data_IF_045919839635
#
_entry.id   IF_045919839635
#
_cell.length_a   1.000
_cell.length_b   1.000
_cell.length_c   1.000
_cell.angle_alpha   90.00
_cell.angle_beta   90.00
_cell.angle_gamma   90.00
#
_symmetry.space_group_name_H-M   'P 1'
#
loop_
_entity.id
_entity.type
_entity.pdbx_description
1 polymer ?
#
# COMPACT_ATOMS: atom_id res chain seq x y z
N UNK A 1 -9.42 -17.51 8.18
CA UNK A 1 -9.27 -16.25 9.57
C UNK A 1 -9.47 -15.06 9.75
N UNK A 2 -10.45 -14.45 10.57
CA UNK A 2 -10.00 -13.47 10.67
C UNK A 2 -8.82 -12.69 11.02
N UNK A 3 -8.50 -11.81 11.00
CA UNK A 3 -6.93 -10.86 11.14
C UNK A 3 -7.77 -9.54 11.08
N UNK A 4 -6.94 -8.62 12.56
CA UNK A 4 -7.35 -7.13 13.00
C UNK A 4 -6.38 -6.59 12.24
N UNK A 5 -6.58 -5.85 11.69
CA UNK A 5 -5.30 -4.40 10.59
C UNK A 5 -5.79 -3.13 11.36
N UNK A 6 -4.99 -1.97 10.79
CA UNK A 6 -5.32 -0.65 10.64
C UNK A 6 -5.78 -0.80 9.20
N UNK A 7 -6.57 0.52 8.98
CA UNK A 7 -7.27 0.94 8.03
C UNK A 7 -7.22 1.99 7.54
N UNK A 8 -6.71 1.94 6.19
CA UNK A 8 -6.72 3.41 5.46
C UNK A 8 -6.98 3.85 4.53
N UNK A 9 -8.43 4.85 4.82
CA UNK A 9 -9.26 4.95 3.64
C UNK A 9 -8.35 5.93 2.77
N UNK A 10 -8.06 5.34 1.56
CA UNK A 10 -7.23 6.28 0.66
C UNK A 10 -8.03 6.35 -0.72
N UNK A 11 -9.22 6.24 -0.84
CA UNK A 11 -9.90 6.07 -2.35
C UNK A 11 -9.05 5.57 -3.51
N UNK A 12 -8.40 4.77 -2.86
CA UNK A 12 -7.67 3.11 -4.12
C UNK A 12 -8.13 2.25 -3.43
N UNK A 13 -7.42 1.28 -4.40
CA UNK A 13 -6.80 0.34 -4.20
C UNK A 13 -5.81 -0.30 -5.08
N UNK A 14 -5.40 -1.60 -4.94
CA UNK A 14 -3.68 -1.83 -5.41
C UNK A 14 -3.69 -3.38 -5.73
N UNK A 15 -3.10 -3.61 -6.68
CA UNK A 15 -2.83 -4.61 -6.71
C UNK A 15 -1.48 -5.35 -6.45
N UNK A 16 -2.14 -6.68 -5.92
CA UNK A 16 -0.61 -7.24 -5.05
C UNK A 16 0.74 -6.94 -6.25
N UNK A 17 1.76 -6.59 -5.15
CA UNK A 17 3.35 -6.25 -5.70
C UNK A 17 3.09 -4.70 -6.38
N UNK A 18 1.94 -4.04 -6.39
CA UNK A 18 2.35 -2.73 -6.66
C UNK A 18 2.41 -1.93 -5.68
N UNK A 19 3.64 -0.91 -6.03
CA UNK A 19 3.89 -0.04 -5.30
C UNK A 19 3.73 1.32 -5.47
N UNK A 20 2.98 2.13 -4.37
CA UNK A 20 2.70 3.69 -4.82
C UNK A 20 3.06 4.30 -3.42
N UNK A 21 2.80 5.73 -3.39
CA UNK A 21 2.79 6.60 -2.65
C UNK A 21 1.58 7.09 -2.04
N UNK A 22 1.71 7.51 -0.80
CA UNK A 22 0.80 7.75 -0.03
C UNK A 22 1.00 9.25 0.75
N UNK A 23 -0.05 9.75 0.62
CA UNK A 23 0.12 11.72 1.56
C UNK A 23 -0.19 11.46 2.52
N UNK A 24 0.07 11.69 3.79
CA UNK A 24 -0.28 11.71 5.10
C UNK A 24 -0.43 12.80 5.56
N UNK A 25 -1.51 13.14 6.17
CA UNK A 25 -1.72 14.51 6.46
C UNK A 25 -2.83 14.66 7.58
N UNK A 26 -3.18 13.57 7.61
CA UNK A 26 -4.60 13.95 8.52
C UNK A 26 -3.89 12.83 10.07
N UNK A 27 -4.29 13.95 10.98
CA UNK A 27 -3.92 13.29 12.24
C UNK A 27 -3.92 11.66 12.47
N UNK A 28 -4.86 11.39 12.37
CA UNK A 28 -5.75 9.76 12.90
C UNK A 28 -4.51 8.90 11.74
N UNK A 29 -4.37 8.84 11.14
CA UNK A 29 -3.06 8.53 9.66
C UNK A 29 -2.07 8.15 9.81
N UNK A 30 -1.79 9.96 10.38
CA UNK A 30 -0.02 9.96 10.93
C UNK A 30 0.34 8.63 12.58
N UNK A 31 -0.80 9.40 13.16
CA UNK A 31 -0.44 7.57 14.25
C UNK A 31 -0.54 6.44 13.75
N UNK A 32 -1.42 6.49 12.80
CA UNK A 32 -1.80 5.12 12.18
C UNK A 32 -0.37 4.29 11.59
N UNK A 33 0.27 5.25 11.00
CA UNK A 33 1.53 5.20 10.03
C UNK A 33 3.16 5.06 11.28
N UNK A 34 2.66 6.13 12.06
CA UNK A 34 3.73 5.99 13.72
C UNK A 34 3.70 4.63 13.88
N UNK A 35 2.66 4.07 14.21
CA UNK A 35 2.85 3.17 15.15
C UNK A 35 2.79 1.93 13.91
N UNK A 36 2.66 2.39 12.50
CA UNK A 36 2.76 0.95 12.02
C UNK A 36 4.54 0.67 11.79
N UNK A 37 5.02 2.16 12.12
CA UNK A 37 6.74 1.91 11.61
C UNK A 37 7.39 1.61 12.88
N UNK A 38 6.82 1.98 13.96
CA UNK A 38 7.27 1.10 15.15
C UNK A 38 7.22 -0.23 15.68
N UNK A 39 5.85 -0.68 15.20
CA UNK A 39 5.88 -1.73 15.38
C UNK A 39 5.94 -2.88 13.99
N UNK A 40 6.54 -2.37 12.96
CA UNK A 40 6.84 -3.11 12.12
C UNK A 40 5.79 -4.06 11.62
N UNK A 41 4.31 -3.54 11.48
CA UNK A 41 2.57 -3.76 11.28
C UNK A 41 2.31 -3.17 10.33
N UNK A 42 2.03 -4.07 9.21
CA UNK A 42 1.57 -4.02 7.90
C UNK A 42 -0.28 -3.45 8.46
N UNK A 43 -0.79 -2.60 7.43
CA UNK A 43 -1.94 -2.02 7.54
C UNK A 43 -2.40 -2.15 5.91
N UNK A 44 -4.29 -2.39 6.07
CA UNK A 44 -5.00 -2.08 4.73
C UNK A 44 -4.83 -0.98 4.42
N UNK A 45 -4.85 -1.05 2.85
CA UNK A 45 -5.42 0.51 2.47
C UNK A 45 -7.11 -0.45 1.49
N UNK A 46 -7.66 1.02 1.81
CA UNK A 46 -8.92 0.66 1.06
C UNK A 46 -9.48 1.73 0.21
N UNK A 47 -10.47 1.58 -0.87
CA UNK A 47 -10.92 2.72 -1.22
C UNK A 47 -11.91 3.39 -0.41
N UNK A 48 -12.26 2.80 0.76
CA UNK A 48 -13.74 3.26 1.37
C UNK A 48 -13.88 2.57 2.96
N UNK A 49 -14.24 3.37 3.26
CA UNK A 49 -14.03 2.81 4.73
C UNK A 49 -15.82 2.94 5.51
N UNK A 50 -16.77 2.88 4.32
CA UNK A 50 -18.13 2.92 4.56
C UNK A 50 -18.48 1.71 4.38
N UNK A 51 -18.10 1.04 3.16
CA UNK A 51 -18.87 -0.33 2.28
C UNK A 51 -18.33 -1.84 2.97
N UNK A 52 -19.09 -2.47 3.48
CA UNK A 52 -18.49 -3.56 3.92
C UNK A 52 -18.32 -4.85 2.82
N UNK A 53 -17.46 -5.89 3.38
CA UNK A 53 -17.32 -6.79 1.74
C UNK A 53 -16.31 -6.22 1.02
N UNK A 54 -15.54 -5.14 0.84
CA UNK A 54 -14.86 -4.68 0.40
C UNK A 54 -13.50 -5.27 -0.11
N UNK A 55 -13.10 -5.23 -0.71
CA UNK A 55 -11.44 -5.92 -0.79
C UNK A 55 -10.60 -4.59 -0.51
N UNK A 56 -9.65 -4.80 0.47
CA UNK A 56 -8.73 -4.15 0.61
C UNK A 56 -7.15 -4.60 0.37
N UNK A 57 -6.52 -3.83 0.36
CA UNK A 57 -4.76 -4.18 0.39
C UNK A 57 -4.58 -4.02 1.29
N UNK A 58 -3.45 -5.47 1.65
CA UNK A 58 -2.71 -5.05 2.57
C UNK A 58 -1.13 -4.79 2.36
N UNK A 59 -0.25 -3.57 2.98
CA UNK A 59 0.13 -2.72 2.57
C UNK A 59 1.48 -3.06 3.59
N UNK A 60 2.78 -2.82 2.92
CA UNK A 60 3.99 -2.40 3.70
C UNK A 60 4.82 -1.56 4.05
N UNK A 61 5.25 -0.63 4.34
CA UNK A 61 6.04 0.98 4.36
C UNK A 61 7.28 0.13 4.01
N UNK A 62 7.53 0.52 2.81
CA UNK A 62 9.07 0.24 2.01
C UNK A 62 9.93 1.76 2.70
N UNK A 63 9.51 3.19 2.27
CA UNK A 63 10.18 4.14 2.92
C UNK A 63 9.47 5.20 3.19
N UNK A 64 9.65 6.29 4.10
CA UNK A 64 8.57 7.41 4.25
C UNK A 64 9.34 8.67 4.80
N UNK A 65 9.35 9.65 4.20
CA UNK A 65 10.06 11.07 4.91
C UNK A 65 8.94 11.93 4.89
N UNK A 66 9.11 12.62 6.29
CA UNK A 66 8.37 14.06 6.43
C UNK A 66 8.60 15.14 5.72
N UNK A 67 7.47 15.34 4.83
CA UNK A 67 7.56 16.56 4.33
C UNK A 67 7.38 17.96 4.94
N UNK A 68 6.47 17.95 6.13
CA UNK A 68 6.56 19.02 6.77
C UNK A 68 6.11 18.82 8.12
N UNK A 69 5.94 19.25 9.22
CA UNK A 69 5.75 18.92 10.76
C UNK A 69 4.25 18.28 10.99
N UNK A 70 3.67 18.19 9.89
CA UNK A 70 2.06 17.61 9.90
C UNK A 70 1.75 16.59 8.36
N UNK A 71 2.64 16.52 7.66
CA UNK A 71 2.43 15.74 6.72
C UNK A 71 3.72 14.49 6.45
N UNK A 72 3.08 13.87 6.01
CA UNK A 72 4.42 12.71 5.45
C UNK A 72 3.90 11.73 4.07
N UNK A 73 5.38 12.02 3.08
CA UNK A 73 5.03 11.13 2.09
C UNK A 73 5.47 9.38 2.63
N UNK A 74 4.83 8.65 2.01
CA UNK A 74 4.85 7.07 2.25
C UNK A 74 5.28 6.31 1.23
N UNK A 75 6.10 5.42 0.96
CA UNK A 75 5.48 4.61 -0.19
C UNK A 75 5.65 2.69 0.56
N UNK A 76 4.12 2.55 -0.28
CA UNK A 76 3.75 1.18 0.36
C UNK A 76 4.04 0.23 -0.89
N UNK A 77 3.96 -0.73 -0.49
CA UNK A 77 4.05 -1.84 -1.22
C UNK A 77 3.07 -2.67 -1.00
N UNK A 78 2.21 -3.55 -1.90
CA UNK A 78 0.97 -4.10 -1.43
C UNK A 78 1.07 -5.56 -1.68
N UNK A 79 0.91 -6.46 -1.02
CA UNK A 79 1.75 -7.45 -0.35
C UNK A 79 0.72 -8.46 -0.73
N UNK A 80 -0.50 -8.61 -0.43
CA UNK A 80 -1.82 -9.37 -1.01
C UNK A 80 -3.31 -8.41 -0.73
N UNK A 81 -4.37 -9.38 -1.04
CA UNK A 81 -5.57 -8.77 -1.05
C UNK A 81 -5.97 -9.45 0.47
N UNK A 82 -6.86 -8.41 1.18
CA UNK A 82 -7.88 -8.96 2.13
C UNK A 82 -9.32 -8.95 1.61
N UNK A 83 -10.68 -9.52 2.28
CA UNK A 83 -11.83 -9.54 2.21
C UNK A 83 -12.24 -8.53 3.85
N UNK A 84 -12.44 -7.46 3.74
CA UNK A 84 -12.90 -6.47 4.40
C UNK A 84 -14.03 -6.76 5.05
N UNK A 85 -14.30 -7.29 6.28
CA UNK A 85 -15.39 -7.66 6.98
C UNK A 85 -16.09 -6.91 7.82
N UNK A 86 -15.58 -6.46 8.46
CA UNK A 86 -15.90 -5.41 9.68
C UNK A 86 -14.92 -3.89 10.12
N UNK A 87 -15.52 -3.04 10.34
CA UNK A 87 -14.47 -1.61 10.39
C UNK A 87 -15.14 -0.96 11.78
N UNK A 88 -14.20 -0.66 12.41
CA UNK A 88 -14.38 -0.31 13.67
C UNK A 88 -13.86 1.31 13.43
N UNK A 89 -14.38 2.36 13.22
CA UNK A 89 -14.03 3.31 13.60
C UNK A 89 -13.95 4.46 15.28
N UNK A 90 -13.89 3.41 16.23
CA UNK A 90 -14.34 4.14 17.51
C UNK A 90 -12.49 4.06 18.29
N UNK A 91 -12.15 3.81 17.42
CA UNK A 91 -10.19 4.21 18.55
C UNK A 91 -9.33 5.07 17.60
N UNK A 92 -8.46 5.36 17.81
CA UNK A 92 -7.75 6.77 17.65
C UNK A 92 -7.50 6.56 16.42
N UNK A 93 -7.24 5.65 15.39
CA UNK A 93 -7.64 5.41 13.88
C UNK A 93 -8.36 3.98 13.35
N UNK A 94 -8.70 4.13 12.01
CA UNK A 94 -9.49 2.76 11.91
C UNK A 94 -8.87 1.86 12.19
N UNK A 95 -9.78 0.47 12.44
CA UNK A 95 -8.96 -0.47 12.13
C UNK A 95 -10.43 -1.97 11.65
N UNK A 96 -9.81 -2.80 10.79
CA UNK A 96 -10.74 -3.89 10.40
C UNK A 96 -10.24 -4.82 10.53
N UNK A 97 -11.65 -5.90 10.44
CA UNK A 97 -11.01 -7.15 10.50
C UNK A 97 -11.13 -7.94 9.43
N UNK A 98 -10.28 -8.56 8.61
CA UNK A 98 -10.09 -8.41 7.41
C UNK A 98 -9.76 -10.14 7.12
N UNK A 99 -9.98 -10.94 6.14
CA UNK A 99 -9.25 -12.48 5.82
C UNK A 99 -8.47 -12.37 4.96
N UNK A 100 -7.78 -13.14 4.66
CA UNK A 100 -6.64 -12.68 3.38
C UNK A 100 -7.86 -13.67 1.89
N UNK A 101 -7.89 -12.84 1.26
CA UNK A 101 -8.83 -13.12 -0.08
C UNK A 101 -7.63 -13.88 -1.12
N UNK A 102 -8.25 -14.97 -1.51
CA UNK A 102 -7.26 -16.09 -2.32
C UNK A 102 -7.82 -15.63 -3.52
N UNK A 103 -7.69 -15.37 -4.68
CA UNK A 103 -8.43 -15.36 -5.91
C UNK A 103 -7.39 -16.48 -6.87
N UNK A 104 -8.04 -17.80 -6.80
CA UNK A 104 -7.26 -18.59 -7.73
C UNK A 104 -7.01 -18.10 -9.12
N UNK A 105 -6.05 -17.64 -9.20
CA UNK A 105 -5.95 -16.60 -10.48
C UNK A 105 -5.16 -17.02 -11.17
N UNK A 106 -5.81 -16.79 -12.49
CA UNK A 106 -5.13 -17.28 -13.72
C UNK A 106 -3.46 -15.98 -13.44
N UNK A 107 -2.71 -16.42 -14.21
CA UNK A 107 -1.30 -15.05 -13.98
C UNK A 107 -2.11 -13.74 -14.82
N UNK A 108 -1.24 -12.74 -14.51
CA UNK A 108 -1.24 -12.02 -15.15
C UNK A 108 -1.49 -11.42 -16.45
N UNK A 109 -2.46 -10.76 -17.19
CA UNK A 109 -2.53 -10.73 -18.39
C UNK A 109 -1.21 -9.47 -18.84
N UNK A 110 -0.97 -9.78 -20.03
CA UNK A 110 -0.02 -8.27 -20.90
C UNK A 110 -0.22 -7.23 -20.21
N UNK A 111 -1.91 -6.62 -20.18
CA UNK A 111 -2.77 -5.55 -19.75
C UNK A 111 -2.38 -5.06 -18.36
N UNK A 112 -2.46 -6.51 -17.87
CA UNK A 112 -2.27 -6.16 -16.37
C UNK A 112 -0.48 -5.60 -15.66
N UNK A 113 -0.23 -6.74 -16.45
CA UNK A 113 1.56 -5.87 -16.06
C UNK A 113 1.85 -4.53 -16.90
N UNK A 114 1.11 -4.18 -17.98
CA UNK A 114 1.35 -3.01 -18.33
C UNK A 114 1.11 -1.79 -17.51
N UNK A 115 0.05 -1.99 -16.94
CA UNK A 115 -0.46 -0.70 -16.32
C UNK A 115 0.06 -1.45 -14.56
N UNK A 116 0.63 -2.42 -14.55
CA UNK A 116 1.50 -2.20 -13.37
C UNK A 116 2.90 -1.41 -12.91
N UNK A 117 3.54 -1.39 -14.53
CA UNK A 117 4.52 -0.92 -14.52
C UNK A 117 4.32 0.39 -15.01
N UNK A 118 3.26 0.93 -15.30
CA UNK A 118 2.87 2.12 -15.54
C UNK A 118 2.56 2.89 -14.44
N UNK A 119 2.12 2.28 -13.49
CA UNK A 119 1.64 2.73 -11.73
C UNK A 119 2.74 2.68 -11.32
N UNK A 120 3.97 2.15 -11.46
CA UNK A 120 5.35 2.45 -10.32
C UNK A 120 5.75 3.42 -11.34
N UNK A 121 5.70 4.20 -12.41
CA UNK A 121 6.45 4.95 -13.17
C UNK A 121 5.84 6.15 -12.70
N UNK A 122 4.70 6.06 -12.10
CA UNK A 122 3.74 7.42 -12.02
C UNK A 122 4.66 7.04 -10.39
N UNK A 123 4.40 6.25 -9.63
CA UNK A 123 4.58 6.38 -8.23
C UNK A 123 6.07 7.12 -8.30
N UNK A 124 7.42 6.68 -8.78
CA UNK A 124 8.55 7.29 -8.86
C UNK A 124 8.46 8.69 -9.49
N UNK A 125 7.71 9.12 -10.07
CA UNK A 125 7.51 10.42 -10.87
C UNK A 125 7.00 11.65 -9.66
N UNK A 126 5.71 10.71 -9.21
CA UNK A 126 5.57 11.67 -8.37
C UNK A 126 6.11 12.04 -7.08
N UNK A 127 6.82 10.88 -6.23
CA UNK A 127 7.92 11.12 -5.77
C UNK A 127 8.77 12.42 -6.21
N UNK A 128 9.72 12.44 -6.82
CA UNK A 128 10.36 12.91 -7.83
C UNK A 128 9.81 14.69 -7.52
N UNK A 129 8.68 14.64 -8.19
CA UNK A 129 7.65 15.99 -7.98
C UNK A 129 7.52 16.40 -6.77
N UNK A 130 7.67 16.02 -5.39
CA UNK A 130 7.24 15.98 -4.29
C UNK A 130 8.80 16.66 -3.59
N UNK A 131 9.84 16.78 -4.53
CA UNK A 131 11.18 16.72 -3.48
C UNK A 131 11.56 15.61 -2.79
N UNK A 132 11.07 14.32 -2.85
CA UNK A 132 11.76 13.30 -1.81
C UNK A 132 13.05 12.66 -3.04
N UNK A 133 14.23 12.50 -2.18
CA UNK A 133 15.49 12.16 -2.58
C UNK A 133 15.38 10.64 -2.42
N UNK A 134 15.38 10.04 -3.33
CA UNK A 134 14.98 8.69 -3.70
C UNK A 134 16.21 7.88 -3.96
N UNK A 135 16.72 7.34 -2.90
CA UNK A 135 17.76 6.16 -3.54
C UNK A 135 17.37 5.20 -4.78
N UNK A 136 17.49 5.50 -6.19
CA UNK A 136 17.21 4.50 -7.24
C UNK A 136 17.76 3.40 -7.05
N UNK A 137 18.91 3.01 -6.65
CA UNK A 137 19.21 1.47 -6.50
C UNK A 137 18.98 0.70 -5.80
N UNK A 138 18.58 0.84 -4.43
CA UNK A 138 17.98 0.68 -3.57
C UNK A 138 16.08 0.56 -4.08
N UNK A 139 15.58 0.97 -4.42
CA UNK A 139 14.71 1.05 -4.67
C UNK A 139 14.27 -0.07 -6.05
N UNK A 140 14.82 0.62 -7.33
CA UNK A 140 14.81 -0.58 -7.83
C UNK A 140 15.41 -1.95 -7.85
N UNK A 141 16.39 -2.07 -6.58
CA UNK A 141 16.39 -3.16 -6.01
C UNK A 141 15.09 -3.85 -5.69
N UNK A 142 14.45 -3.37 -4.87
CA UNK A 142 13.29 -4.05 -3.92
C UNK A 142 12.27 -4.73 -5.33
N UNK A 143 12.03 -3.34 -6.54
CA UNK A 143 10.85 -3.79 -7.60
C UNK A 143 11.48 -4.92 -8.17
N UNK A 144 12.99 -5.21 -8.73
CA UNK A 144 13.39 -6.47 -9.03
C UNK A 144 13.22 -7.97 -8.35
N UNK A 145 13.48 -7.22 -6.30
CA UNK A 145 13.55 -8.64 -6.34
C UNK A 145 12.27 -8.98 -5.43
N UNK A 146 11.12 -8.12 -5.66
CA UNK A 146 9.67 -8.98 -5.14
C UNK A 146 8.31 -8.93 -6.10
N UNK A 147 9.06 -8.48 -7.29
CA UNK A 147 8.14 -8.53 -8.36
C UNK A 147 8.59 -9.82 -8.89
N UNK A 148 7.29 -10.42 -9.45
CA UNK A 148 7.27 -11.69 -10.03
C UNK A 148 7.93 -11.53 -11.67
N UNK A 149 8.93 -11.22 -11.88
CA UNK A 149 9.04 -11.13 -13.20
C UNK A 149 9.67 -11.91 -13.44
N UNK A 150 9.19 -12.29 -14.26
CA UNK A 150 9.42 -12.62 -15.52
C UNK A 150 10.45 -11.94 -16.46
N UNK A 151 10.48 -11.68 -15.59
CA UNK A 151 11.18 -10.56 -16.70
C UNK A 151 12.07 -10.97 -17.16
N UNK A 152 12.68 -11.63 -16.87
CA UNK A 152 13.87 -11.83 -16.76
C UNK A 152 13.61 -12.10 -17.86
N UNK A 153 13.44 -11.35 -18.47
CA UNK A 153 13.50 -11.53 -19.45
C UNK A 153 14.90 -11.32 -19.91
N UNK A 154 15.15 -11.74 -20.17
CA UNK A 154 15.90 -11.67 -20.35
C UNK A 154 16.48 -11.35 -20.86
#
# INVERSE_FOLDING_TARGET
>A
MLVEFPIFGAGINYFPTEISALRVFEPRYLLLIGDSILNKQNFIVSSSLGDEYQIGSEVEIVEHQDISNAEQLVIVKSIKLHKINKIDLSREYPFCMAEEYTEIGLPPSIDELIELERNITKAIAKLVENGMDINLPNFIYCLLYTSPSPRDRG
#
